data_IF_824395808161
#
_entry.id   IF_824395808161
#
_cell.length_a   1.000
_cell.length_b   1.000
_cell.length_c   1.000
_cell.angle_alpha   90.00
_cell.angle_beta   90.00
_cell.angle_gamma   90.00
#
_symmetry.space_group_name_H-M   'P 1'
#
loop_
_entity.id
_entity.type
_entity.pdbx_description
1 polymer ?
#
# COMPACT_ATOMS: atom_id res chain seq x y z
N UNK A 1 -13.68 2.27 -3.00
CA UNK A 1 -14.23 1.33 -4.13
C UNK A 1 -13.72 0.39 -4.39
N UNK A 2 -13.80 -1.04 -3.72
CA UNK A 2 -13.28 -2.02 -3.78
C UNK A 2 -14.18 -2.85 -5.15
N UNK A 3 -13.23 -3.22 -5.98
CA UNK A 3 -13.26 -4.23 -6.66
C UNK A 3 -12.25 -6.02 -6.56
N UNK A 4 -13.41 -6.63 -6.55
CA UNK A 4 -12.57 -8.34 -6.59
C UNK A 4 -13.15 -8.46 -7.72
N UNK A 5 -12.33 -9.95 -8.35
CA UNK A 5 -11.99 -10.56 -9.02
C UNK A 5 -12.04 -12.08 -8.91
N UNK A 6 -12.36 -13.39 -8.66
CA UNK A 6 -11.81 -14.98 -8.41
C UNK A 6 -12.65 -15.75 -9.41
N UNK A 7 -11.53 -16.96 -9.53
CA UNK A 7 -11.84 -17.78 -10.51
C UNK A 7 -11.07 -19.19 -9.94
N UNK A 8 -11.81 -20.03 -9.70
CA UNK A 8 -11.50 -21.58 -9.55
C UNK A 8 -11.51 -22.83 -10.91
N UNK A 9 -10.39 -23.39 -10.66
CA UNK A 9 -10.09 -24.02 -11.77
C UNK A 9 -10.01 -25.60 -10.72
N UNK A 10 -10.90 -26.45 -11.15
CA UNK A 10 -10.77 -27.86 -10.58
C UNK A 10 -10.45 -28.39 -12.00
N UNK A 11 -8.88 -29.47 -12.42
CA UNK A 11 -8.79 -30.14 -13.60
C UNK A 11 -8.63 -31.52 -13.28
N UNK A 12 -9.33 -32.51 -14.24
CA UNK A 12 -9.55 -33.64 -14.27
C UNK A 12 -7.86 -34.41 -13.53
N UNK A 13 -6.62 -33.66 -14.14
CA UNK A 13 -5.47 -33.97 -13.75
C UNK A 13 -4.90 -33.93 -12.08
N UNK A 14 -6.01 -33.49 -11.14
CA UNK A 14 -6.09 -33.46 -9.66
C UNK A 14 -5.66 -32.12 -9.21
N UNK A 15 -5.26 -30.86 -10.05
CA UNK A 15 -4.57 -29.83 -9.77
C UNK A 15 -6.18 -29.36 -9.20
N UNK A 16 -6.29 -28.61 -8.41
CA UNK A 16 -6.79 -26.92 -7.75
C UNK A 16 -6.17 -25.36 -8.13
N UNK A 17 -6.70 -24.62 -9.03
CA UNK A 17 -5.96 -23.34 -9.22
C UNK A 17 -6.95 -22.16 -9.09
N UNK A 18 -6.92 -21.58 -8.10
CA UNK A 18 -7.46 -20.67 -8.01
C UNK A 18 -6.40 -19.32 -8.11
N UNK A 19 -7.11 -18.02 -9.17
CA UNK A 19 -6.96 -17.24 -9.50
C UNK A 19 -8.10 -16.01 -8.47
N UNK A 20 -7.10 -14.65 -8.00
CA UNK A 20 -7.66 -13.68 -7.02
C UNK A 20 -7.27 -12.20 -7.83
N UNK A 21 -7.71 -11.26 -8.19
CA UNK A 21 -7.86 -10.02 -8.58
C UNK A 21 -8.52 -8.83 -7.45
N UNK A 22 -7.81 -8.29 -6.73
CA UNK A 22 -8.27 -6.91 -5.72
C UNK A 22 -7.82 -5.58 -5.87
N UNK A 23 -8.64 -4.73 -6.14
CA UNK A 23 -8.21 -3.40 -5.95
C UNK A 23 -9.67 -2.66 -5.14
N UNK A 24 -8.58 -1.78 -4.25
CA UNK A 24 -9.41 -1.19 -3.54
C UNK A 24 -8.75 0.10 -3.75
N UNK A 25 -9.49 1.18 -2.93
CA UNK A 25 -9.51 2.78 -3.35
C UNK A 25 -10.09 3.33 -2.06
N UNK A 26 -9.25 4.23 -1.90
CA UNK A 26 -9.65 4.69 -0.56
C UNK A 26 -10.29 6.01 -0.91
N UNK A 27 -11.52 6.99 -0.55
CA UNK A 27 -11.96 7.86 -1.06
C UNK A 27 -12.09 9.27 -0.06
N UNK A 28 -12.09 9.12 1.49
CA UNK A 28 -12.47 9.92 2.33
C UNK A 28 -11.20 9.57 3.12
N UNK A 29 -9.73 9.20 2.84
CA UNK A 29 -8.65 8.54 4.30
C UNK A 29 -8.16 10.25 4.44
N UNK A 30 -7.84 10.60 5.45
CA UNK A 30 -7.09 11.41 6.35
C UNK A 30 -6.50 12.25 5.57
N UNK A 31 -5.96 13.53 5.25
CA UNK A 31 -4.94 14.18 5.11
C UNK A 31 -4.81 15.58 5.72
N UNK A 32 -2.89 15.23 6.60
CA UNK A 32 -3.00 16.37 7.16
C UNK A 32 -2.05 17.03 6.56
N UNK A 33 -2.44 18.58 6.85
CA UNK A 33 -1.73 19.69 6.56
C UNK A 33 -1.55 20.66 7.15
N UNK A 34 0.27 21.14 7.48
CA UNK A 34 0.86 21.99 8.64
C UNK A 34 0.25 23.67 8.10
N UNK A 35 -0.89 24.01 8.90
CA UNK A 35 -0.82 25.58 8.60
C UNK A 35 0.15 26.79 8.54
N UNK A 36 0.95 26.43 9.62
CA UNK A 36 2.28 27.06 10.02
C UNK A 36 3.25 26.89 9.43
N UNK A 37 2.87 25.88 8.31
CA UNK A 37 4.29 25.89 7.59
C UNK A 37 5.07 27.07 6.71
N UNK A 38 6.32 27.22 6.75
CA UNK A 38 6.85 28.34 6.60
C UNK A 38 8.33 27.87 5.80
N UNK A 39 8.76 28.43 4.38
CA UNK A 39 9.83 27.99 3.93
C UNK A 39 10.73 29.33 4.48
N UNK A 40 11.67 28.61 5.51
CA UNK A 40 13.00 29.32 6.19
C UNK A 40 13.97 29.55 4.96
N UNK A 41 13.83 28.86 4.00
CA UNK A 41 15.47 28.90 2.87
C UNK A 41 15.28 28.14 2.19
N UNK A 42 16.78 28.61 1.29
CA UNK A 42 16.74 27.05 -0.20
C UNK A 42 17.71 26.31 -0.15
N UNK A 43 17.89 25.16 0.09
CA UNK A 43 19.03 24.10 -0.45
C UNK A 43 19.57 24.78 -2.10
N UNK A 44 21.03 24.23 -2.29
CA UNK A 44 21.47 24.98 -2.97
C UNK A 44 21.33 24.53 -4.77
N UNK A 45 20.31 23.24 -4.37
CA UNK A 45 19.54 22.52 -5.40
C UNK A 45 18.14 22.95 -5.79
N UNK A 46 17.20 23.79 -5.34
CA UNK A 46 16.40 24.39 -5.15
C UNK A 46 15.01 23.98 -4.15
N UNK A 47 15.29 23.13 -3.62
CA UNK A 47 14.47 22.58 -2.39
C UNK A 47 14.37 23.36 -1.49
N UNK A 48 13.20 23.92 -0.95
CA UNK A 48 12.78 24.56 0.28
C UNK A 48 13.37 24.10 1.55
N UNK A 49 13.96 24.96 2.31
CA UNK A 49 13.63 24.55 3.92
C UNK A 49 12.55 24.79 4.33
N UNK A 50 11.89 24.04 5.55
CA UNK A 50 11.10 24.83 6.03
C UNK A 50 10.95 24.43 7.60
N UNK A 51 10.31 25.46 7.82
CA UNK A 51 10.22 25.23 9.67
C UNK A 51 8.64 25.69 9.36
N UNK A 52 7.92 25.06 10.89
CA UNK A 52 6.56 25.78 11.13
C UNK A 52 6.22 25.23 12.76
N UNK A 53 5.05 25.57 13.35
CA UNK A 53 4.30 25.81 14.76
C UNK A 53 4.09 24.25 14.55
N UNK A 54 3.51 23.74 13.83
CA UNK A 54 2.55 22.11 13.75
C UNK A 54 1.56 22.07 13.70
N UNK A 55 0.73 23.19 13.65
CA UNK A 55 -0.82 23.31 13.07
C UNK A 55 -1.15 22.84 12.43
N UNK A 56 -1.59 21.30 12.34
CA UNK A 56 -1.91 20.61 11.75
C UNK A 56 -3.79 20.75 11.74
N UNK A 57 -3.96 20.84 10.00
CA UNK A 57 -5.61 20.60 9.40
C UNK A 57 -5.49 19.53 9.18
N UNK A 58 -6.91 18.87 9.49
CA UNK A 58 -7.30 17.56 8.97
C UNK A 58 -8.25 17.92 7.92
N UNK A 59 -8.67 16.81 6.77
CA UNK A 59 -9.07 17.09 5.45
C UNK A 59 -9.15 15.45 4.82
N UNK A 60 -9.52 15.25 4.24
CA UNK A 60 -9.68 14.08 3.14
C UNK A 60 -9.09 14.05 1.87
N UNK A 61 -8.80 12.83 1.75
CA UNK A 61 -8.38 12.42 -0.02
C UNK A 61 -9.10 11.39 -0.58
N UNK A 62 -8.38 11.03 -1.92
CA UNK A 62 -8.70 9.88 -2.21
C UNK A 62 -7.54 8.87 -2.94
N UNK A 63 -6.69 9.51 -2.80
CA UNK A 63 -5.57 8.71 -3.44
C UNK A 63 -4.65 7.42 -2.69
N UNK A 64 -4.71 7.03 -1.60
CA UNK A 64 -4.51 5.83 -1.42
C UNK A 64 -5.04 4.66 -2.21
N UNK A 65 -4.67 3.92 -2.40
CA UNK A 65 -4.50 2.38 -3.37
C UNK A 65 -4.25 1.24 -3.31
N UNK A 66 -4.70 -0.03 -3.23
CA UNK A 66 -4.14 -1.49 -3.38
C UNK A 66 -4.62 -2.00 -4.35
N UNK A 67 -3.42 -2.77 -4.86
CA UNK A 67 -3.91 -3.40 -6.68
C UNK A 67 -3.00 -4.54 -6.01
N UNK A 68 -3.76 -6.07 -5.86
CA UNK A 68 -3.33 -7.61 -5.94
C UNK A 68 -3.58 -8.56 -6.92
N UNK A 69 -2.95 -9.35 -7.60
CA UNK A 69 -2.98 -10.60 -8.08
C UNK A 69 -2.39 -11.58 -7.28
N UNK A 70 -3.32 -12.63 -7.08
CA UNK A 70 -2.94 -14.05 -6.56
C UNK A 70 -3.23 -15.38 -7.72
N UNK A 71 -1.95 -15.66 -7.43
CA UNK A 71 -2.64 -17.50 -7.64
C UNK A 71 -2.11 -18.48 -6.72
N UNK A 72 -3.36 -19.17 -6.48
CA UNK A 72 -2.62 -20.24 -5.95
C UNK A 72 -3.28 -22.03 -6.37
N UNK A 73 -2.38 -22.71 -6.49
CA UNK A 73 -2.19 -24.00 -6.44
C UNK A 73 -1.85 -25.13 -5.74
N UNK A 74 -3.02 -26.12 -5.37
CA UNK A 74 -3.06 -26.97 -5.02
C UNK A 74 -2.99 -28.55 -5.70
N UNK A 75 -2.37 -29.71 -5.06
CA UNK A 75 -2.01 -31.01 -6.05
C UNK A 75 -1.61 -31.78 -4.68
N UNK A 76 -2.89 -32.80 -4.98
CA UNK A 76 -2.58 -34.33 -4.36
C UNK A 76 -1.41 -35.30 -4.87
N UNK A 77 -0.30 -35.51 -4.78
CA UNK A 77 0.98 -36.16 -4.84
C UNK A 77 1.21 -37.68 -4.20
N UNK A 78 -0.19 -38.81 -4.43
CA UNK A 78 0.11 -39.70 -3.31
C UNK A 78 -0.84 -39.69 -2.15
N UNK A 79 0.64 -40.00 -0.78
CA UNK A 79 0.11 -38.77 0.40
C UNK A 79 0.15 -38.09 1.02
N UNK A 80 1.09 -37.48 -0.05
CA UNK A 80 1.54 -35.87 0.14
C UNK A 80 0.98 -35.14 -0.50
N UNK A 81 0.21 -33.44 0.18
CA UNK A 81 -0.64 -32.83 0.03
C UNK A 81 0.74 -31.33 -0.64
N UNK A 82 0.59 -30.95 -1.73
CA UNK A 82 1.47 -29.89 -2.18
C UNK A 82 0.47 -28.47 -2.64
N UNK A 83 1.07 -27.67 -1.86
CA UNK A 83 0.49 -26.02 -1.89
C UNK A 83 1.42 -25.18 -2.65
N UNK A 84 1.06 -24.03 -3.76
CA UNK A 84 2.01 -23.11 -3.83
C UNK A 84 0.83 -21.71 -3.75
N UNK A 85 1.47 -20.69 -3.44
CA UNK A 85 0.54 -19.12 -3.72
C UNK A 85 1.59 -18.25 -3.95
N UNK A 86 1.62 -17.48 -5.04
CA UNK A 86 2.10 -15.94 -5.23
C UNK A 86 1.40 -14.97 -5.25
N UNK A 87 1.48 -13.93 -4.59
CA UNK A 87 1.02 -12.65 -4.62
C UNK A 87 1.86 -11.71 -5.56
N UNK A 88 1.38 -10.96 -6.13
CA UNK A 88 2.21 -9.94 -6.64
C UNK A 88 0.95 -8.11 -6.18
N UNK A 89 1.15 -7.44 -5.77
CA UNK A 89 0.76 -6.45 -4.78
C UNK A 89 1.20 -5.37 -5.40
N UNK A 90 0.42 -4.07 -5.24
CA UNK A 90 1.22 -2.68 -5.71
C UNK A 90 0.26 -1.81 -4.30
N UNK A 91 1.01 -1.80 -3.36
CA UNK A 91 0.07 -0.29 -2.76
C UNK A 91 0.64 1.05 -2.71
N UNK A 92 -0.42 1.77 -2.81
CA UNK A 92 0.33 3.01 -2.06
C UNK A 92 -0.46 4.27 -1.02
N UNK A 93 0.03 4.75 -0.25
CA UNK A 93 0.12 5.90 0.88
C UNK A 93 0.07 6.81 1.29
N UNK A 94 -0.51 7.64 1.69
CA UNK A 94 0.65 9.55 2.09
C UNK A 94 1.24 8.80 3.20
N UNK A 95 0.15 8.56 4.28
CA UNK A 95 0.71 8.76 5.09
C UNK A 95 0.76 7.27 5.78
N UNK A 96 1.73 7.19 7.07
CA UNK A 96 2.06 5.67 7.52
C UNK A 96 0.82 5.73 9.28
N UNK A 97 -0.21 5.50 8.85
CA UNK A 97 -0.87 5.74 10.11
C UNK A 97 -0.80 4.47 11.18
N UNK A 98 0.10 4.05 11.68
CA UNK A 98 0.42 3.29 12.26
C UNK A 98 -0.10 3.59 13.85
N UNK A 99 0.96 3.24 15.31
CA UNK A 99 0.56 3.96 16.44
C UNK A 99 0.99 4.97 16.77
N UNK A 100 1.70 5.94 15.02
CA UNK A 100 2.15 7.12 15.60
C UNK A 100 1.23 8.08 15.92
N UNK A 101 1.79 9.40 16.58
CA UNK A 101 0.50 10.29 16.46
C UNK A 101 0.49 11.88 15.40
N UNK A 102 -0.36 12.07 14.82
CA UNK A 102 -0.71 13.22 13.68
C UNK A 102 0.65 13.67 13.22
N UNK A 103 1.29 14.46 14.26
CA UNK A 103 2.60 15.08 13.72
C UNK A 103 3.74 13.95 13.17
N UNK A 104 4.00 12.82 13.71
CA UNK A 104 4.74 12.07 13.56
C UNK A 104 4.77 11.17 12.24
N UNK A 105 3.28 11.09 11.46
CA UNK A 105 2.87 10.31 10.56
C UNK A 105 3.33 11.90 9.31
N UNK A 106 2.91 12.45 9.97
CA UNK A 106 3.01 13.92 9.01
C UNK A 106 4.09 14.42 8.56
N UNK A 107 5.56 14.10 9.66
CA UNK A 107 6.76 14.48 9.46
C UNK A 107 7.10 13.61 9.02
N UNK A 108 6.88 11.65 8.57
CA UNK A 108 7.50 10.93 8.15
C UNK A 108 6.81 10.85 6.73
N UNK A 109 5.88 12.04 6.15
CA UNK A 109 4.87 11.63 4.69
C UNK A 109 6.34 12.14 3.51
N UNK A 110 6.44 11.26 2.38
CA UNK A 110 7.30 11.64 1.79
C UNK A 110 6.83 12.64 0.85
N UNK A 111 7.86 13.23 0.83
CA UNK A 111 7.71 15.02 -0.15
C UNK A 111 9.11 15.90 -0.58
N UNK A 112 8.32 16.18 -1.64
CA UNK A 112 9.28 17.35 -2.72
C UNK A 112 9.97 18.23 -2.24
N UNK A 113 8.52 19.10 -1.82
CA UNK A 113 8.75 20.37 -1.39
C UNK A 113 7.67 20.49 -0.52
N UNK A 114 8.10 21.09 0.44
CA UNK A 114 6.79 22.09 1.14
C UNK A 114 5.72 20.76 1.48
N UNK A 115 3.94 21.70 1.58
CA UNK A 115 3.12 20.39 1.71
C UNK A 115 2.64 20.41 0.48
N UNK A 116 3.63 20.19 -0.54
CA UNK A 116 3.90 18.92 -2.09
C UNK A 116 3.82 17.48 -1.36
N UNK A 117 2.22 16.79 -0.74
CA UNK A 117 2.27 15.36 -0.56
C UNK A 117 1.34 14.96 -1.34
N UNK A 118 1.83 13.41 -1.78
CA UNK A 118 1.26 12.87 -2.50
C UNK A 118 1.12 11.59 -2.23
N UNK A 119 0.14 10.32 -2.66
CA UNK A 119 0.33 9.09 -2.53
C UNK A 119 1.93 8.48 -2.83
N UNK A 120 2.45 7.67 -2.58
CA UNK A 120 3.59 7.27 -2.64
C UNK A 120 3.82 5.15 -2.05
N UNK A 121 4.29 4.93 -3.06
CA UNK A 121 4.49 3.16 -2.36
C UNK A 121 4.37 3.13 -1.17
N UNK A 122 3.63 2.44 -0.24
CA UNK A 122 3.67 1.85 0.78
C UNK A 122 5.05 1.09 1.40
N UNK A 123 5.45 1.98 2.53
CA UNK A 123 6.07 1.03 3.35
C UNK A 123 5.98 -0.45 3.83
N UNK A 124 4.39 -0.70 3.79
CA UNK A 124 3.96 -1.97 4.13
C UNK A 124 3.92 -2.89 3.00
N UNK A 125 4.02 -2.56 2.20
CA UNK A 125 3.70 -3.14 0.78
C UNK A 125 4.96 -4.47 0.53
N UNK A 126 4.69 -5.61 0.37
CA UNK A 126 5.79 -7.08 0.03
C UNK A 126 5.03 -7.40 -1.41
N UNK A 127 5.73 -6.33 -2.34
CA UNK A 127 5.57 -6.35 -4.08
C UNK A 127 5.10 -7.48 -4.57
N UNK A 128 6.51 -8.75 -4.01
CA UNK A 128 6.05 -10.02 -4.09
C UNK A 128 5.83 -11.30 -3.04
N UNK A 129 5.23 -12.23 -3.16
CA UNK A 129 5.36 -12.68 -2.06
C UNK A 129 5.24 -14.28 -2.41
N UNK A 130 5.48 -15.40 -2.26
CA UNK A 130 5.55 -16.62 -2.35
C UNK A 130 5.47 -17.17 -1.13
N UNK A 131 4.23 -18.01 -1.16
CA UNK A 131 4.54 -19.52 -0.01
C UNK A 131 4.03 -20.65 -0.81
N UNK A 132 4.76 -21.74 -0.43
CA UNK A 132 5.08 -23.45 -0.91
C UNK A 132 4.96 -23.76 0.18
N UNK A 133 3.78 -25.13 0.63
CA UNK A 133 3.92 -26.10 1.39
C UNK A 133 3.56 -27.63 0.94
N UNK A 134 3.92 -28.23 1.78
CA UNK A 134 3.99 -29.50 1.60
C UNK A 134 3.39 -29.99 3.09
N UNK A 135 2.36 -31.29 3.09
CA UNK A 135 1.74 -31.88 4.26
C UNK A 135 2.29 -33.44 4.29
#
# INVERSE_FOLDING_TARGET
MEDSLGLDLLLDSGWDITLEYNLDQVREAVFFTDLGLEREGTLADGRGIYGGRGDYRLTNTDEGTTEAWTITTTKQFGEIDWFAGYTKMRANDIFELTSAQSESSYARSVRADGENISAARSNFMVEHKLITGLD
#
